data_IF_818983229479
#
_entry.id   IF_818983229479
#
_cell.length_a   1.000
_cell.length_b   1.000
_cell.length_c   1.000
_cell.angle_alpha   90.00
_cell.angle_beta   90.00
_cell.angle_gamma   90.00
#
_symmetry.space_group_name_H-M   'P 1'
#
loop_
_entity.id
_entity.type
_entity.pdbx_description
1 polymer ?
#
# COMPACT_ATOMS: atom_id res chain seq x y z
N UNK A 1 -36.16 -14.18 23.24
CA UNK A 1 -35.27 -14.61 22.97
C UNK A 1 -34.94 -15.72 23.18
N UNK A 2 -33.72 -16.40 22.40
CA UNK A 2 -33.92 -17.84 22.39
C UNK A 2 -32.70 -18.28 23.75
N UNK A 3 -32.73 -19.23 24.37
CA UNK A 3 -31.88 -19.26 25.95
C UNK A 3 -31.21 -20.57 24.76
N UNK A 4 -29.59 -20.04 25.23
CA UNK A 4 -28.68 -20.90 25.21
C UNK A 4 -27.94 -21.97 26.18
N UNK A 5 -28.48 -22.18 26.78
CA UNK A 5 -28.35 -23.17 28.17
C UNK A 5 -28.15 -24.24 27.72
N UNK A 6 -26.73 -24.99 27.42
CA UNK A 6 -26.23 -26.18 27.27
C UNK A 6 -26.49 -27.41 28.33
N UNK A 7 -27.46 -27.05 29.21
CA UNK A 7 -27.50 -28.22 30.32
C UNK A 7 -27.97 -29.39 30.44
N UNK A 8 -28.05 -29.87 29.03
CA UNK A 8 -28.80 -31.39 28.78
C UNK A 8 -28.26 -32.06 27.33
N UNK A 9 -27.15 -31.23 26.48
CA UNK A 9 -26.80 -31.23 25.13
C UNK A 9 -25.73 -32.11 25.28
N UNK A 10 -25.31 -33.20 25.04
CA UNK A 10 -24.75 -34.03 24.50
C UNK A 10 -25.02 -35.83 24.56
N UNK A 11 -25.74 -36.24 23.64
CA UNK A 11 -25.98 -37.70 23.52
C UNK A 11 -24.57 -38.16 23.60
N UNK A 12 -24.60 -39.62 24.14
CA UNK A 12 -23.20 -40.61 24.85
C UNK A 12 -23.08 -40.51 23.31
N UNK A 13 -23.60 -40.73 22.29
CA UNK A 13 -22.22 -40.64 20.26
C UNK A 13 -21.31 -39.32 20.53
N UNK A 14 -22.01 -38.04 21.04
CA UNK A 14 -20.87 -37.33 21.05
C UNK A 14 -19.89 -37.38 22.11
N UNK A 15 -20.01 -38.15 23.02
CA UNK A 15 -19.34 -38.02 23.98
C UNK A 15 -18.11 -39.22 23.23
N UNK A 16 -18.56 -40.29 23.12
CA UNK A 16 -18.14 -41.51 22.46
C UNK A 16 -17.22 -40.91 21.41
N UNK A 17 -17.30 -40.13 20.66
CA UNK A 17 -16.92 -39.90 19.38
C UNK A 17 -15.94 -38.31 19.98
N UNK A 18 -15.57 -37.37 20.76
CA UNK A 18 -14.38 -36.84 21.55
C UNK A 18 -13.50 -37.65 22.33
N UNK A 19 -14.22 -38.61 22.72
CA UNK A 19 -13.54 -40.05 23.77
C UNK A 19 -12.11 -40.67 22.52
N UNK A 20 -13.66 -41.07 21.92
CA UNK A 20 -12.17 -41.79 20.50
C UNK A 20 -11.19 -41.00 20.24
N UNK A 21 -11.58 -39.86 20.03
CA UNK A 21 -10.68 -38.67 19.36
C UNK A 21 -9.66 -38.29 20.29
N UNK A 22 -9.77 -38.54 21.60
CA UNK A 22 -8.56 -37.67 22.56
C UNK A 22 -7.88 -39.15 22.90
N UNK A 23 -8.53 -40.42 22.90
CA UNK A 23 -7.71 -41.53 22.98
C UNK A 23 -6.89 -41.61 21.58
N UNK A 24 -7.28 -41.28 20.57
CA UNK A 24 -6.11 -41.53 19.21
C UNK A 24 -4.87 -40.32 19.45
N UNK A 25 -5.49 -39.29 20.20
CA UNK A 25 -4.17 -38.05 19.76
C UNK A 25 -3.49 -38.35 20.64
N UNK A 26 -3.73 -38.96 22.13
CA UNK A 26 -2.36 -39.40 22.88
C UNK A 26 -1.89 -40.61 22.33
N UNK A 27 -2.70 -41.49 21.88
CA UNK A 27 -1.74 -42.69 21.25
C UNK A 27 -0.71 -42.15 19.79
N UNK A 28 -1.16 -41.31 19.68
CA UNK A 28 -0.48 -40.36 18.49
C UNK A 28 0.65 -39.88 18.71
N UNK A 29 0.56 -38.84 19.63
CA UNK A 29 1.87 -38.41 20.36
C UNK A 29 2.66 -39.14 21.08
N UNK A 30 2.76 -39.83 21.59
CA UNK A 30 3.76 -41.33 22.63
C UNK A 30 4.16 -42.14 21.61
N UNK A 31 3.16 -42.32 20.39
CA UNK A 31 4.00 -42.95 19.26
C UNK A 31 4.68 -41.97 18.37
N UNK A 32 4.51 -41.00 18.06
CA UNK A 32 5.44 -40.11 17.26
C UNK A 32 6.85 -40.21 17.29
N UNK A 33 7.76 -40.40 18.74
CA UNK A 33 9.13 -40.73 18.50
C UNK A 33 9.73 -41.37 17.90
N UNK A 34 8.95 -42.66 17.55
CA UNK A 34 9.01 -44.21 17.44
C UNK A 34 9.24 -44.15 15.53
N UNK A 35 10.61 -44.67 15.21
CA UNK A 35 11.59 -44.94 14.17
C UNK A 35 10.24 -45.41 13.20
N UNK A 36 9.54 -46.87 13.32
CA UNK A 36 8.52 -47.06 12.77
C UNK A 36 7.73 -46.45 11.89
N UNK A 37 7.18 -44.45 12.80
CA UNK A 37 6.52 -43.87 12.24
C UNK A 37 6.74 -42.88 11.87
N UNK A 38 8.01 -42.54 11.53
CA UNK A 38 8.69 -42.05 10.22
C UNK A 38 8.23 -42.27 8.76
N UNK A 39 7.76 -43.35 7.85
CA UNK A 39 7.45 -43.21 6.90
C UNK A 39 5.84 -42.70 7.02
N UNK A 40 5.15 -43.06 7.92
CA UNK A 40 3.74 -42.70 8.03
C UNK A 40 3.59 -41.18 8.34
N UNK A 41 4.80 -40.37 8.90
CA UNK A 41 4.83 -39.11 9.21
C UNK A 41 4.76 -37.81 7.56
N UNK A 42 5.48 -38.99 7.00
CA UNK A 42 6.25 -38.74 5.71
C UNK A 42 5.05 -38.68 5.30
N UNK A 43 4.18 -39.37 5.06
CA UNK A 43 2.93 -39.89 3.89
C UNK A 43 2.18 -38.79 4.40
N UNK A 44 1.62 -38.46 5.68
CA UNK A 44 1.15 -37.39 6.09
C UNK A 44 0.82 -36.44 5.57
N UNK A 45 2.27 -35.85 5.98
CA UNK A 45 2.92 -34.47 6.00
C UNK A 45 2.65 -34.51 4.17
N UNK A 46 2.81 -35.14 3.40
CA UNK A 46 2.84 -35.21 1.91
C UNK A 46 1.43 -35.01 1.05
N UNK A 47 0.68 -35.90 2.04
CA UNK A 47 -0.73 -36.01 1.28
C UNK A 47 -1.33 -34.46 2.25
N UNK A 48 -0.95 -34.02 3.45
CA UNK A 48 -1.09 -32.35 3.45
C UNK A 48 -1.27 -31.56 2.37
N UNK A 49 0.15 -31.40 2.33
CA UNK A 49 0.63 -30.41 1.48
C UNK A 49 0.01 -30.64 -0.15
N UNK A 50 -0.15 -31.68 -0.83
CA UNK A 50 -0.38 -32.18 -1.51
C UNK A 50 -1.77 -32.30 -1.71
N UNK A 51 -3.12 -31.96 -0.82
CA UNK A 51 -4.20 -31.62 -0.69
C UNK A 51 -4.41 -30.12 -0.57
N UNK A 52 -3.26 -29.32 -0.56
CA UNK A 52 -3.26 -27.59 -0.39
C UNK A 52 -3.08 -27.48 -1.94
N UNK A 53 -1.97 -28.38 -2.44
CA UNK A 53 -1.65 -28.38 -4.45
C UNK A 53 -3.10 -28.46 -4.62
N UNK A 54 -3.45 -29.94 -4.44
CA UNK A 54 -4.66 -30.35 -5.51
C UNK A 54 -6.08 -29.28 -5.14
N UNK A 55 -6.10 -28.30 -3.99
CA UNK A 55 -7.39 -27.79 -3.95
C UNK A 55 -6.72 -26.23 -4.51
N UNK A 56 -5.61 -25.95 -4.60
CA UNK A 56 -5.14 -24.42 -5.48
C UNK A 56 -5.30 -25.29 -6.96
N UNK A 57 -5.19 -26.38 -7.49
CA UNK A 57 -5.52 -27.35 -8.47
C UNK A 57 -6.44 -26.94 -9.35
N UNK A 58 -7.41 -27.59 -8.31
CA UNK A 58 -8.77 -27.90 -8.39
C UNK A 58 -10.09 -26.67 -8.25
N UNK A 59 -10.24 -25.44 -7.88
CA UNK A 59 -10.43 -24.21 -7.32
C UNK A 59 -9.75 -23.37 -9.17
N UNK A 60 -9.08 -23.87 -10.13
CA UNK A 60 -8.39 -23.73 -10.72
C UNK A 60 -7.84 -22.25 -10.67
N UNK A 61 -6.96 -21.96 -9.48
CA UNK A 61 -5.85 -21.28 -9.72
C UNK A 61 -6.02 -19.64 -10.23
N UNK A 62 -7.25 -19.33 -11.04
CA UNK A 62 -7.76 -18.38 -11.45
C UNK A 62 -8.42 -16.97 -11.16
N UNK A 63 -8.07 -16.04 -10.53
CA UNK A 63 -8.59 -14.94 -9.96
C UNK A 63 -9.48 -14.21 -11.53
N UNK A 64 -10.42 -13.85 -11.00
CA UNK A 64 -11.44 -12.46 -11.97
C UNK A 64 -10.50 -11.65 -11.61
N UNK A 65 -10.15 -10.93 -12.48
CA UNK A 65 -9.15 -9.81 -12.31
C UNK A 65 -10.13 -8.43 -12.98
N UNK A 66 -10.36 -7.25 -12.23
CA UNK A 66 -11.20 -6.08 -12.86
C UNK A 66 -10.30 -4.98 -12.54
N UNK A 67 -10.22 -3.87 -13.50
CA UNK A 67 -9.58 -2.52 -13.34
C UNK A 67 -10.08 -1.76 -14.16
N UNK A 68 -10.74 -0.35 -13.91
CA UNK A 68 -11.26 0.85 -14.67
C UNK A 68 -11.12 0.64 -16.13
N UNK A 69 -9.88 0.42 -16.32
CA UNK A 69 -9.20 0.72 -17.90
C UNK A 69 -8.75 -0.58 -18.67
N UNK A 70 -9.19 -1.74 -17.88
CA UNK A 70 -9.19 -3.20 -18.31
C UNK A 70 -10.80 -3.52 -18.53
N UNK A 71 -10.59 -4.64 -19.79
CA UNK A 71 -11.76 -5.69 -19.70
C UNK A 71 -11.56 -6.66 -18.92
N UNK A 72 -12.51 -7.21 -18.04
CA UNK A 72 -12.71 -8.10 -17.26
C UNK A 72 -11.89 -9.32 -17.53
N UNK A 73 -11.22 -9.79 -16.53
CA UNK A 73 -10.27 -11.15 -17.42
C UNK A 73 -9.53 -11.88 -16.40
N UNK A 74 -9.65 -13.40 -17.00
CA UNK A 74 -9.02 -14.27 -15.41
C UNK A 74 -8.18 -14.28 -15.39
N UNK A 75 -6.90 -13.96 -14.49
CA UNK A 75 -5.61 -14.36 -15.02
C UNK A 75 -5.00 -15.28 -13.39
N UNK A 76 -4.61 -16.03 -13.31
CA UNK A 76 -3.72 -16.80 -12.39
C UNK A 76 -2.77 -16.29 -11.11
N UNK A 77 -2.77 -16.72 -10.30
CA UNK A 77 -2.52 -16.46 -8.99
C UNK A 77 -0.74 -16.41 -9.08
N UNK A 78 -0.08 -17.07 -9.81
CA UNK A 78 1.17 -16.96 -10.11
C UNK A 78 1.87 -15.62 -10.32
N UNK A 79 0.69 -14.88 -11.45
CA UNK A 79 0.90 -13.40 -11.86
C UNK A 79 0.66 -11.86 -11.28
N UNK A 80 -0.08 -12.32 -10.05
CA UNK A 80 -0.38 -11.52 -8.98
C UNK A 80 0.44 -11.36 -8.16
N UNK A 81 0.91 -10.14 -7.53
CA UNK A 81 1.28 -9.54 -5.87
C UNK A 81 0.38 -9.10 -5.54
N UNK A 82 -0.14 -9.66 -3.97
CA UNK A 82 -1.34 -9.27 -3.19
C UNK A 82 -0.87 -8.06 -2.31
N UNK A 83 -1.69 -6.72 -2.84
CA UNK A 83 -1.15 -5.41 -1.93
C UNK A 83 -1.61 -5.20 -0.48
N UNK A 84 -1.70 -4.46 0.38
CA UNK A 84 -1.99 -4.59 1.70
C UNK A 84 -3.58 -3.46 1.48
N UNK A 85 -4.29 -3.02 0.11
CA UNK A 85 -4.84 -2.28 -0.02
C UNK A 85 -6.21 -3.41 -0.47
N UNK A 86 -6.94 -3.76 0.96
CA UNK A 86 -8.23 -4.20 0.59
C UNK A 86 -9.54 -3.52 0.44
N UNK A 87 -10.59 -3.95 -0.56
CA UNK A 87 -12.11 -3.07 -0.50
C UNK A 87 -12.80 -4.41 -0.38
N UNK A 88 -13.91 -4.05 0.11
CA UNK A 88 -15.21 -5.20 0.54
C UNK A 88 -15.91 -4.86 -1.07
N UNK A 89 -15.75 -6.17 -1.53
CA UNK A 89 -16.73 -6.31 -3.01
C UNK A 89 -17.74 -6.98 -2.76
N UNK A 90 -18.90 -6.82 -3.21
CA UNK A 90 -20.28 -7.45 -3.26
C UNK A 90 -19.46 -8.66 -3.91
N UNK A 91 -20.39 -10.23 -3.42
CA UNK A 91 -20.19 -11.25 -4.56
C UNK A 91 -19.81 -11.27 -5.93
N UNK A 92 -20.86 -10.25 -6.96
CA UNK A 92 -20.55 -9.60 -8.19
C UNK A 92 -21.07 -8.72 -8.41
N UNK A 93 -19.86 -7.74 -8.56
CA UNK A 93 -19.68 -6.59 -9.14
C UNK A 93 -20.22 -6.13 -10.02
N UNK A 94 -20.88 -4.91 -10.44
CA UNK A 94 -21.10 -4.59 -12.11
C UNK A 94 -19.76 -3.73 -12.14
N UNK A 95 -19.51 -3.34 -13.57
CA UNK A 95 -18.05 -2.80 -13.69
C UNK A 95 -18.15 -1.04 -13.17
N UNK A 96 -19.05 -0.20 -13.42
CA UNK A 96 -19.20 1.03 -12.76
C UNK A 96 -19.05 0.87 -11.20
N UNK A 97 -19.05 -0.04 -10.17
CA UNK A 97 -18.87 -0.48 -9.23
C UNK A 97 -17.40 -0.28 -9.15
N UNK A 98 -16.68 -1.01 -9.46
CA UNK A 98 -15.12 -1.03 -9.35
C UNK A 98 -14.55 0.18 -10.15
N UNK A 99 -15.04 1.44 -11.03
CA UNK A 99 -14.72 2.70 -11.07
C UNK A 99 -14.85 3.42 -9.90
N UNK A 100 -16.04 3.24 -9.20
CA UNK A 100 -16.38 4.25 -7.80
C UNK A 100 -15.36 4.08 -6.64
N UNK A 101 -14.89 2.26 -6.56
CA UNK A 101 -14.60 2.37 -5.60
C UNK A 101 -12.68 2.30 -5.95
N UNK A 102 -12.17 2.76 -6.75
CA UNK A 102 -10.73 3.14 -7.25
C UNK A 102 -10.75 4.54 -6.99
N UNK A 103 -12.06 5.27 -6.82
CA UNK A 103 -12.31 6.72 -7.01
C UNK A 103 -11.67 7.26 -6.12
N UNK A 104 -11.71 8.80 -5.32
CA UNK A 104 -11.14 9.38 -4.66
C UNK A 104 -10.39 9.50 -2.94
N UNK A 105 -11.07 8.16 -2.53
CA UNK A 105 -11.26 7.34 -1.41
C UNK A 105 -9.98 6.66 -0.88
N UNK A 106 -8.97 5.90 -2.23
CA UNK A 106 -7.94 4.95 -2.16
C UNK A 106 -7.00 5.58 -1.82
N UNK A 107 -6.06 5.43 -1.67
CA UNK A 107 -4.42 5.64 -2.39
C UNK A 107 -3.74 5.11 -3.78
N UNK A 108 -4.37 4.43 -4.21
CA UNK A 108 -4.15 4.11 -5.72
C UNK A 108 -5.10 5.20 -6.28
N UNK A 109 -6.33 4.98 -6.03
CA UNK A 109 -7.20 6.23 -7.09
C UNK A 109 -6.92 7.47 -7.32
N UNK A 110 -6.23 8.32 -5.99
CA UNK A 110 -5.53 9.37 -5.84
C UNK A 110 -4.15 9.44 -6.53
N UNK A 111 -3.43 8.83 -6.22
CA UNK A 111 -2.07 8.33 -8.00
C UNK A 111 -2.53 8.48 -9.45
N UNK A 112 -3.62 7.96 -9.60
CA UNK A 112 -4.22 7.58 -11.07
C UNK A 112 -5.23 9.55 -11.09
N UNK A 113 -5.90 9.34 -10.13
CA UNK A 113 -6.09 11.08 -10.49
C UNK A 113 -5.00 12.47 -10.77
N UNK A 114 -4.24 12.10 -9.93
CA UNK A 114 -2.88 13.10 -9.89
C UNK A 114 -2.09 12.82 -11.39
N UNK A 115 -2.17 11.32 -12.11
CA UNK A 115 -1.18 11.26 -13.24
C UNK A 115 -2.19 11.71 -14.00
N UNK A 116 -3.80 11.45 -14.47
CA UNK A 116 -4.88 12.01 -15.07
C UNK A 116 -4.58 13.74 -15.47
N UNK A 117 -4.81 14.31 -14.31
CA UNK A 117 -4.45 15.63 -14.06
C UNK A 117 -2.83 15.81 -14.54
N UNK A 118 -1.94 15.35 -14.48
CA UNK A 118 -0.70 15.74 -14.60
C UNK A 118 -0.25 15.49 -16.49
N UNK A 119 -0.88 14.70 -17.04
CA UNK A 119 -1.20 14.43 -18.33
C UNK A 119 -1.71 15.59 -19.19
N UNK A 120 -2.96 15.80 -18.53
CA UNK A 120 -3.72 17.16 -19.36
C UNK A 120 -2.91 18.73 -18.90
N UNK A 121 -1.85 18.74 -18.42
CA UNK A 121 -1.29 19.66 -17.89
C UNK A 121 -0.97 20.35 -19.27
N UNK A 122 -1.64 21.63 -19.47
CA UNK A 122 -0.84 23.07 -20.49
C UNK A 122 0.78 23.01 -19.95
N UNK A 123 1.57 23.21 -21.03
CA UNK A 123 2.81 23.91 -21.09
C UNK A 123 3.15 25.31 -19.86
N UNK A 124 2.27 25.92 -20.13
CA UNK A 124 2.04 26.73 -19.11
C UNK A 124 1.78 26.85 -17.81
N UNK A 125 1.09 25.47 -17.30
CA UNK A 125 0.97 25.46 -15.88
C UNK A 125 1.88 24.23 -15.47
N UNK A 126 2.60 23.10 -16.31
CA UNK A 126 4.27 22.68 -16.26
C UNK A 126 5.22 23.78 -15.79
N UNK A 127 4.99 24.61 -16.36
CA UNK A 127 5.94 26.37 -15.94
C UNK A 127 5.90 26.84 -14.48
N UNK A 128 4.41 26.67 -14.09
CA UNK A 128 4.00 26.90 -12.69
C UNK A 128 4.47 25.72 -11.79
N UNK A 129 4.30 24.91 -12.24
CA UNK A 129 4.53 23.35 -11.20
C UNK A 129 6.05 23.46 -10.92
N UNK A 130 6.59 23.62 -11.74
CA UNK A 130 7.97 23.98 -11.84
C UNK A 130 8.70 24.90 -10.97
N UNK A 131 8.35 26.03 -11.15
CA UNK A 131 8.56 27.16 -10.09
C UNK A 131 8.17 26.96 -8.76
N UNK A 132 7.08 26.56 -8.42
CA UNK A 132 6.32 26.16 -6.92
C UNK A 132 7.17 24.98 -6.82
N UNK A 133 7.98 23.90 -7.30
CA UNK A 133 8.72 23.01 -6.98
C UNK A 133 9.85 23.95 -5.99
N UNK A 134 10.62 24.94 -7.08
CA UNK A 134 11.29 25.33 -6.67
C UNK A 134 11.29 25.69 -5.96
N UNK A 135 10.37 26.76 -5.37
CA UNK A 135 9.96 27.18 -4.36
C UNK A 135 9.62 26.91 -3.24
N UNK A 136 9.26 25.54 -3.45
CA UNK A 136 8.77 24.40 -2.14
C UNK A 136 10.11 24.34 -1.36
N UNK A 137 11.02 23.59 -2.53
CA UNK A 137 12.67 23.05 -2.21
C UNK A 137 13.28 24.19 -1.76
N UNK A 138 13.24 25.53 -1.70
CA UNK A 138 14.24 26.20 -1.27
C UNK A 138 13.16 27.03 0.23
N UNK A 139 11.88 26.12 0.71
CA UNK A 139 11.52 26.27 1.75
C UNK A 139 11.57 25.13 2.91
N UNK A 140 11.94 24.22 2.14
CA UNK A 140 12.22 23.28 2.77
C UNK A 140 14.14 22.95 3.19
N UNK A 141 14.22 23.43 2.49
CA UNK A 141 16.51 23.43 2.26
C UNK A 141 16.89 24.99 2.99
N UNK A 142 16.63 24.83 4.57
CA UNK A 142 18.37 24.79 5.33
C UNK A 142 18.36 24.15 6.62
N UNK A 143 17.57 23.16 7.15
CA UNK A 143 18.19 22.31 7.86
C UNK A 143 17.51 21.20 8.55
N UNK A 144 17.79 20.10 7.37
CA UNK A 144 17.10 18.90 7.89
C UNK A 144 17.87 17.98 6.82
N UNK A 145 18.78 18.50 6.66
CA UNK A 145 20.00 16.77 5.41
C UNK A 145 21.19 17.26 5.90
N UNK A 146 21.63 17.53 7.07
CA UNK A 146 23.05 16.85 7.68
C UNK A 146 22.75 16.75 8.95
N UNK A 147 21.93 15.38 9.24
CA UNK A 147 22.18 14.44 10.07
C UNK A 147 23.20 13.39 9.65
N UNK A 148 24.54 13.24 10.94
CA UNK A 148 25.10 12.02 11.22
C UNK A 148 26.76 11.77 10.64
N UNK A 149 27.44 12.22 9.51
CA UNK A 149 28.97 12.20 9.11
C UNK A 149 29.19 13.08 8.68
N UNK A 150 29.97 13.62 9.91
CA UNK A 150 31.22 14.16 10.11
C UNK A 150 31.43 15.37 11.30
N UNK A 151 31.47 14.15 12.68
CA UNK A 151 31.76 14.85 13.91
C UNK A 151 33.82 14.36 13.65
N UNK A 152 34.03 14.46 12.68
CA UNK A 152 35.40 14.30 12.52
C UNK A 152 36.28 15.06 11.15
N UNK A 153 37.09 16.14 11.17
CA UNK A 153 37.58 17.06 10.32
C UNK A 153 36.73 17.83 9.86
N UNK A 154 36.50 18.98 10.37
CA UNK A 154 36.65 20.68 9.73
C UNK A 154 36.27 21.70 10.52
N UNK A 155 36.57 21.55 11.51
CA UNK A 155 36.92 22.75 12.46
C UNK A 155 38.52 23.38 12.47
N UNK A 156 39.06 24.02 11.26
CA UNK A 156 39.46 25.25 11.37
C UNK A 156 40.34 25.48 9.26
N UNK A 157 39.19 26.09 9.41
CA UNK A 157 39.69 26.85 8.21
C UNK A 157 38.54 27.34 7.53
N UNK A 158 37.70 28.96 8.02
CA UNK A 158 36.82 29.69 7.49
C UNK A 158 37.85 31.05 7.06
N UNK A 159 38.16 31.48 6.16
CA UNK A 159 38.75 32.90 5.77
C UNK A 159 37.44 33.83 5.90
N UNK A 160 37.38 34.99 6.29
CA UNK A 160 36.20 36.60 6.13
C UNK A 160 36.15 36.65 5.18
N UNK A 161 35.75 35.53 4.31
CA UNK A 161 34.71 36.60 3.09
C UNK A 161 32.71 35.99 3.41
N UNK A 162 32.27 35.61 3.85
CA UNK A 162 31.18 35.15 3.95
C UNK A 162 30.15 36.97 3.78
N UNK A 163 30.23 37.66 3.15
CA UNK A 163 29.49 39.24 2.79
C UNK A 163 28.70 39.73 1.61
N UNK A 164 29.74 38.26 0.73
CA UNK A 164 28.84 38.74 -0.58
C UNK A 164 27.55 38.02 -1.24
N UNK A 165 27.10 36.80 -0.13
CA UNK A 165 25.65 35.89 -0.06
C UNK A 165 24.70 36.89 0.10
N UNK A 166 24.97 37.76 0.84
CA UNK A 166 23.73 38.75 1.50
C UNK A 166 23.17 39.84 0.28
N UNK A 167 24.01 40.04 -0.29
CA UNK A 167 23.61 40.85 -1.25
C UNK A 167 22.28 40.44 -2.80
N UNK A 168 22.57 39.08 -2.48
CA UNK A 168 21.43 38.63 -3.40
C UNK A 168 20.15 38.18 -3.37
N UNK A 169 20.32 38.07 -1.79
CA UNK A 169 18.83 38.25 -1.10
C UNK A 169 17.81 39.04 -1.27
N UNK A 170 18.37 40.57 -1.35
CA UNK A 170 17.57 41.64 -1.47
C UNK A 170 16.99 41.99 -2.95
N UNK A 171 17.95 41.57 -3.96
CA UNK A 171 17.26 42.03 -5.12
C UNK A 171 15.95 41.00 -5.33
N UNK A 172 16.25 39.59 -5.06
CA UNK A 172 15.20 38.43 -5.85
C UNK A 172 14.01 39.10 -4.84
N UNK A 173 13.75 39.70 -3.55
CA UNK A 173 12.33 39.63 -3.21
C UNK A 173 12.07 40.82 -3.45
N UNK A 174 12.60 41.69 -3.50
CA UNK A 174 12.46 43.11 -4.51
C UNK A 174 11.84 42.93 -5.78
N UNK A 175 12.55 41.67 -6.52
CA UNK A 175 11.68 41.29 -7.88
C UNK A 175 10.29 40.57 -7.61
N UNK A 176 10.27 39.97 -6.48
CA UNK A 176 8.69 39.22 -6.19
C UNK A 176 7.61 40.19 -5.92
N UNK A 177 8.16 41.38 -4.96
CA UNK A 177 6.95 42.07 -4.83
C UNK A 177 6.46 43.00 -5.97
N UNK A 178 7.25 43.06 -7.00
CA UNK A 178 6.72 43.71 -8.67
C UNK A 178 6.18 42.59 -9.37
N UNK A 179 6.25 41.47 -8.80
CA UNK A 179 5.63 40.72 -9.75
C UNK A 179 3.95 40.27 -9.15
N UNK A 180 3.99 40.58 -8.06
CA UNK A 180 2.61 40.14 -7.52
C UNK A 180 1.83 41.74 -7.38
N UNK A 181 2.42 42.58 -7.83
CA UNK A 181 1.61 44.11 -8.52
C UNK A 181 1.48 43.91 -9.44
N UNK A 182 1.68 43.23 -10.78
CA UNK A 182 1.63 43.44 -12.21
C UNK A 182 0.40 41.99 -12.04
N UNK A 183 0.60 40.64 -11.90
CA UNK A 183 -0.20 40.05 -11.90
C UNK A 183 -2.11 41.19 -10.99
N UNK A 184 -1.69 41.57 -10.36
CA UNK A 184 -3.21 41.87 -9.52
C UNK A 184 -3.44 42.61 -11.03
N UNK A 185 -3.27 43.94 -11.39
CA UNK A 185 -2.96 44.98 -12.75
C UNK A 185 -3.71 43.69 -13.62
N UNK A 186 -3.48 42.29 -14.46
CA UNK A 186 -3.49 41.95 -14.73
C UNK A 186 -5.10 41.29 -14.79
N UNK A 187 -4.95 40.86 -13.08
CA UNK A 187 -6.61 40.24 -12.57
C UNK A 187 -7.98 40.96 -12.90
N UNK A 188 -7.13 42.57 -13.05
CA UNK A 188 -8.71 43.51 -13.02
C UNK A 188 -8.20 44.15 -14.44
N UNK A 189 -7.98 43.75 -15.47
CA UNK A 189 -8.53 43.97 -16.23
C UNK A 189 -9.22 42.50 -17.07
N UNK A 190 -8.62 41.74 -16.95
CA UNK A 190 -9.71 40.57 -17.18
C UNK A 190 -10.44 40.10 -16.19
N UNK A 191 -11.33 41.23 -15.62
CA UNK A 191 -12.29 41.17 -15.13
C UNK A 191 -13.20 41.90 -15.53
N UNK A 192 -13.09 43.21 -16.08
CA UNK A 192 -13.87 43.86 -17.10
C UNK A 192 -14.27 43.57 -18.69
#
# INVERSE_FOLDING_TARGET
MVNWELNSCCNNGQATFLVTIGVFTVVILVLWRTVLLLPFKLITVFLHEASHAIACKLTCGHALVDAPDMVRGQMNFKRLTLTDITIDIPRVPKNKWVDRSYGEGCSWGRKLIVQKRRASLNDFDRFKLMLAKIKVSFRYTPYCVYPFYTRVLFLKALPQNFNRSLTSCNTVLQRSGVIKQELAKLKKENAS
#
